data_IF_961320735342
#
_entry.id   IF_961320735342
#
_cell.length_a   1.000
_cell.length_b   1.000
_cell.length_c   1.000
_cell.angle_alpha   90.00
_cell.angle_beta   90.00
_cell.angle_gamma   90.00
#
_symmetry.space_group_name_H-M   'P 1'
#
loop_
_entity.id
_entity.type
_entity.pdbx_description
1 polymer ?
#
# COMPACT_ATOMS: atom_id res chain seq x y z
N UNK A 1 -4.99 3.90 -13.40
CA UNK A 1 -4.08 3.71 -12.51
C UNK A 1 -2.70 2.93 -12.97
N UNK A 2 -3.23 1.80 -13.87
CA UNK A 2 -2.04 1.29 -14.08
C UNK A 2 -1.56 1.88 -15.64
N UNK A 3 -2.61 1.95 -16.31
CA UNK A 3 -2.12 2.76 -17.90
C UNK A 3 -2.52 4.58 -17.87
N UNK A 4 -2.85 4.71 -16.57
CA UNK A 4 -2.66 6.30 -16.75
C UNK A 4 -1.52 6.95 -15.89
N UNK A 5 -0.84 6.25 -14.54
CA UNK A 5 0.21 6.63 -13.56
C UNK A 5 1.16 5.65 -13.60
N UNK A 6 1.08 4.60 -13.75
CA UNK A 6 2.28 3.20 -13.86
C UNK A 6 3.13 3.60 -14.78
N UNK A 7 1.92 3.03 -16.33
CA UNK A 7 2.93 2.63 -17.43
C UNK A 7 3.43 3.62 -17.82
N UNK A 8 3.26 5.08 -17.94
CA UNK A 8 4.03 6.50 -18.17
C UNK A 8 5.30 6.51 -17.39
N UNK A 9 5.05 6.15 -16.29
CA UNK A 9 6.14 6.34 -15.38
C UNK A 9 7.08 4.92 -15.18
N UNK A 10 6.80 3.90 -16.34
CA UNK A 10 7.90 2.60 -16.26
C UNK A 10 7.72 2.26 -14.59
N UNK A 11 6.74 2.10 -14.18
CA UNK A 11 6.36 1.30 -12.95
C UNK A 11 6.06 0.23 -13.43
N UNK A 12 6.54 -0.69 -12.28
CA UNK A 12 5.91 -2.40 -12.53
C UNK A 12 5.72 -3.00 -11.60
N UNK A 13 5.82 -2.48 -10.08
CA UNK A 13 5.66 -2.98 -9.25
C UNK A 13 5.04 -2.03 -8.16
N UNK A 14 3.68 -1.78 -8.75
CA UNK A 14 2.77 -1.33 -8.03
C UNK A 14 1.42 -1.33 -8.36
N UNK A 15 0.37 -1.86 -7.63
CA UNK A 15 -0.47 -2.99 -7.09
C UNK A 15 -1.56 -2.23 -6.49
N UNK A 16 -2.82 -2.06 -6.78
CA UNK A 16 -3.87 -2.00 -6.14
C UNK A 16 -4.98 -3.28 -5.93
N UNK A 17 -4.29 -3.46 -7.30
CA UNK A 17 -5.05 -4.87 -7.57
C UNK A 17 -4.31 -5.53 -7.81
N UNK A 18 -3.99 -7.16 -7.48
CA UNK A 18 -2.41 -7.99 -7.65
C UNK A 18 -3.05 -8.77 -9.30
N UNK A 19 -2.11 -8.74 -9.72
CA UNK A 19 -2.35 -9.24 -10.78
C UNK A 19 -2.08 -11.21 -10.81
N UNK A 20 -2.54 -12.21 -11.22
CA UNK A 20 -2.26 -13.28 -10.57
C UNK A 20 -0.58 -13.73 -11.41
N UNK A 21 -0.04 -13.30 -11.67
CA UNK A 21 1.22 -13.40 -12.25
C UNK A 21 2.42 -12.94 -11.42
N UNK A 22 2.05 -11.82 -10.49
CA UNK A 22 2.37 -10.87 -9.35
C UNK A 22 2.56 -12.12 -8.47
N UNK A 23 1.46 -12.86 -8.25
CA UNK A 23 1.68 -13.16 -6.93
C UNK A 23 2.62 -14.09 -5.96
N UNK A 24 2.99 -14.64 -6.89
CA UNK A 24 4.47 -15.35 -6.54
C UNK A 24 5.83 -14.46 -5.73
N UNK A 25 5.76 -13.67 -6.34
CA UNK A 25 6.57 -12.48 -6.24
C UNK A 25 6.41 -11.66 -4.98
N UNK A 26 5.29 -11.55 -4.42
CA UNK A 26 4.55 -10.81 -2.71
C UNK A 26 5.33 -11.60 -1.92
N UNK A 27 6.27 -10.87 -1.10
CA UNK A 27 6.72 -11.52 0.48
C UNK A 27 5.47 -11.87 0.92
N UNK A 28 5.87 -12.62 2.20
CA UNK A 28 4.83 -12.51 3.56
C UNK A 28 4.85 -11.43 4.11
N UNK A 29 3.71 -10.61 4.77
CA UNK A 29 3.41 -10.23 5.72
C UNK A 29 3.79 -10.31 7.04
N UNK A 30 4.83 -9.72 7.91
CA UNK A 30 4.60 -10.07 9.14
C UNK A 30 4.19 -9.56 9.99
N UNK A 31 3.94 -9.29 11.54
CA UNK A 31 3.37 -8.48 12.54
C UNK A 31 4.80 -8.56 13.44
N UNK A 32 5.33 -7.51 14.15
CA UNK A 32 6.11 -7.44 15.15
C UNK A 32 5.79 -8.40 16.12
N UNK A 33 7.03 -8.78 16.64
CA UNK A 33 6.50 -9.67 18.04
C UNK A 33 5.72 -9.03 19.18
N UNK A 34 5.57 -9.42 19.69
CA UNK A 34 4.26 -8.57 20.76
C UNK A 34 5.67 -8.22 21.71
N UNK A 35 5.43 -6.81 22.35
CA UNK A 35 6.64 -6.79 23.21
C UNK A 35 5.73 -7.09 24.94
N UNK A 36 6.94 -7.16 25.28
CA UNK A 36 7.11 -7.63 26.79
C UNK A 36 6.06 -6.84 27.69
N UNK A 37 5.93 -5.53 27.30
CA UNK A 37 4.81 -5.14 27.96
C UNK A 37 4.26 -4.36 27.14
N UNK A 38 2.90 -4.77 26.72
CA UNK A 38 1.74 -4.56 25.91
C UNK A 38 1.31 -3.34 26.42
N UNK A 39 0.86 -2.40 25.74
CA UNK A 39 -0.07 -1.68 25.92
C UNK A 39 -1.36 -1.56 26.29
N UNK A 40 -2.13 -0.91 27.32
CA UNK A 40 -3.47 -1.34 27.69
C UNK A 40 -4.32 -1.60 26.05
N UNK A 41 -5.31 -2.40 26.06
CA UNK A 41 -6.47 -2.22 25.12
C UNK A 41 -6.99 -1.11 24.86
N UNK A 42 -7.03 -0.39 23.45
CA UNK A 42 -8.16 0.40 23.64
C UNK A 42 -9.40 0.44 24.44
N UNK A 43 -10.17 1.12 24.60
CA UNK A 43 -11.62 0.90 24.93
C UNK A 43 -12.44 0.66 24.54
N UNK A 44 -13.66 -0.40 24.59
CA UNK A 44 -14.13 -0.89 23.52
C UNK A 44 -14.96 0.17 22.39
N UNK A 45 -15.50 1.83 23.02
CA UNK A 45 -15.62 2.18 22.75
C UNK A 45 -15.38 3.32 21.60
N UNK A 46 -14.16 3.21 21.48
CA UNK A 46 -13.18 4.02 20.58
C UNK A 46 -13.26 3.53 19.34
N UNK A 47 -13.01 5.05 19.07
CA UNK A 47 -13.08 5.38 17.49
C UNK A 47 -12.14 4.30 16.48
N UNK A 48 -11.34 3.46 17.39
CA UNK A 48 -10.21 3.13 16.62
C UNK A 48 -11.22 1.89 16.27
N UNK A 49 -11.56 1.31 16.92
CA UNK A 49 -13.31 0.00 16.88
C UNK A 49 -14.10 0.21 15.23
N UNK A 50 -14.48 0.92 15.48
CA UNK A 50 -15.06 2.07 14.01
C UNK A 50 -14.71 2.10 12.60
N UNK A 51 -13.51 2.20 12.88
CA UNK A 51 -12.50 2.78 11.37
C UNK A 51 -11.89 1.31 11.07
N UNK A 52 -11.29 0.47 12.19
CA UNK A 52 -10.82 -0.74 12.14
C UNK A 52 -11.35 -1.95 12.57
N UNK A 53 -12.59 -2.63 12.18
CA UNK A 53 -13.11 -3.45 13.33
C UNK A 53 -12.19 -4.33 13.49
N UNK A 54 -12.43 -5.20 15.14
CA UNK A 54 -11.68 -6.25 15.45
C UNK A 54 -11.90 -7.54 14.83
N UNK A 55 -12.55 -7.74 13.63
CA UNK A 55 -12.78 -8.70 12.57
C UNK A 55 -11.66 -8.72 12.04
N UNK A 56 -11.22 -7.82 11.66
CA UNK A 56 -9.98 -7.60 10.73
C UNK A 56 -8.27 -8.17 10.99
N UNK A 57 -8.60 -8.55 12.38
CA UNK A 57 -7.20 -8.31 12.77
C UNK A 57 -6.99 -10.27 12.78
N UNK A 58 -5.69 -10.74 13.18
CA UNK A 58 -4.96 -9.94 12.85
C UNK A 58 -4.31 -9.25 11.29
N UNK A 59 -4.29 -8.51 11.42
CA UNK A 59 -4.01 -7.97 10.12
C UNK A 59 -2.91 -8.06 8.68
N UNK A 60 -1.93 -8.74 9.27
CA UNK A 60 -0.92 -9.67 8.10
C UNK A 60 -1.48 -11.08 7.72
N UNK A 61 -2.24 -11.37 8.44
CA UNK A 61 -3.36 -12.57 8.03
C UNK A 61 -4.20 -11.94 6.78
N UNK A 62 -5.36 -10.95 7.54
CA UNK A 62 -6.15 -10.75 6.12
C UNK A 62 -5.92 -10.06 5.08
N UNK A 63 -4.80 -9.46 5.38
CA UNK A 63 -4.04 -8.48 4.16
C UNK A 63 -3.12 -9.60 3.60
N UNK A 64 -2.76 -10.62 3.71
CA UNK A 64 -2.44 -11.77 3.11
C UNK A 64 -3.06 -12.81 2.73
N UNK A 65 -4.32 -12.63 2.28
CA UNK A 65 -5.25 -13.81 1.92
C UNK A 65 -5.41 -13.36 0.28
N UNK A 66 -5.49 -14.35 -0.54
CA UNK A 66 -5.43 -14.45 -1.90
C UNK A 66 -6.64 -13.67 -2.23
N UNK A 67 -7.64 -13.59 -1.67
CA UNK A 67 -8.83 -12.45 -2.26
C UNK A 67 -8.22 -11.66 -1.99
N UNK A 68 -8.31 -11.23 -0.27
CA UNK A 68 -7.96 -9.57 -0.33
C UNK A 68 -6.76 -8.90 -0.89
N UNK A 69 -6.14 -9.90 -1.58
CA UNK A 69 -4.93 -9.07 -2.13
C UNK A 69 -5.44 -9.13 -3.55
N UNK A 70 -6.29 -9.20 -4.82
CA UNK A 70 -6.84 -9.07 -5.81
C UNK A 70 -8.21 -7.88 -5.77
N UNK A 71 -8.33 -7.79 -4.43
CA UNK A 71 -9.64 -6.48 -3.77
C UNK A 71 -9.27 -5.36 -4.34
N UNK A 72 -9.59 -4.20 -4.66
CA UNK A 72 -9.46 -3.20 -4.71
C UNK A 72 -9.59 -2.60 -3.41
N UNK A 73 -8.66 -2.00 -2.63
CA UNK A 73 -8.28 -1.81 -1.54
C UNK A 73 -7.57 -0.47 -1.66
N UNK A 74 -7.74 0.91 -1.75
CA UNK A 74 -6.97 2.45 -1.43
C UNK A 74 -6.64 2.33 -0.53
N UNK A 75 -7.24 2.02 0.65
CA UNK A 75 -6.96 2.50 1.74
C UNK A 75 -5.63 1.48 2.45
N UNK A 76 -5.45 0.51 2.05
CA UNK A 76 -4.31 -0.18 2.58
C UNK A 76 -4.27 -1.32 2.00
N UNK A 77 -5.02 -1.90 0.74
CA UNK A 77 -4.43 -3.18 0.22
C UNK A 77 -3.35 -2.77 -1.07
N UNK A 78 -2.83 -1.98 -0.94
CA UNK A 78 -1.59 -1.60 -2.41
C UNK A 78 -0.90 -2.53 -1.89
N UNK A 79 0.24 -2.92 -3.13
CA UNK A 79 1.35 -3.95 -3.16
C UNK A 79 2.27 -3.11 -3.97
N UNK A 80 2.99 -3.16 -3.14
CA UNK A 80 4.20 -2.20 -3.97
C UNK A 80 6.31 -2.57 -3.50
N UNK A 81 6.55 -2.15 -4.64
CA UNK A 81 8.23 -2.56 -4.07
C UNK A 81 9.08 -1.13 -3.38
N UNK A 82 9.85 -0.63 -2.99
CA UNK A 82 10.09 0.31 -2.27
C UNK A 82 10.69 1.58 -3.65
N UNK A 83 11.02 0.81 -4.81
CA UNK A 83 11.72 1.34 -5.65
C UNK A 83 10.25 1.87 -6.85
N UNK A 84 9.52 1.39 -6.71
CA UNK A 84 8.21 1.89 -7.09
C UNK A 84 7.30 2.81 -6.59
N UNK A 85 7.43 3.05 -4.94
CA UNK A 85 6.98 3.56 -4.77
C UNK A 85 7.64 5.09 -4.59
N UNK A 86 8.85 4.90 -4.52
CA UNK A 86 10.21 6.15 -4.35
C UNK A 86 9.68 6.44 -5.92
N UNK A 87 9.67 5.97 -7.18
CA UNK A 87 10.00 6.61 -8.26
C UNK A 87 8.04 7.26 -8.55
N UNK A 88 7.20 6.68 -7.93
CA UNK A 88 6.02 7.60 -7.77
C UNK A 88 6.16 8.97 -7.40
N UNK A 89 6.76 9.12 -6.26
CA UNK A 89 6.52 10.36 -5.27
C UNK A 89 8.01 11.55 -6.08
N UNK A 90 9.41 10.71 -6.89
CA UNK A 90 9.86 11.27 -7.46
C UNK A 90 8.90 12.08 -9.29
N UNK A 91 8.25 11.19 -9.34
CA UNK A 91 7.73 11.84 -10.00
C UNK A 91 6.97 13.07 -10.38
N UNK A 92 5.63 12.67 -8.68
CA UNK A 92 5.21 13.95 -8.54
C UNK A 92 6.03 14.70 -8.24
N UNK A 93 7.06 14.95 -7.40
CA UNK A 93 7.77 15.84 -6.71
C UNK A 93 8.77 16.57 -8.04
N UNK A 94 8.54 16.11 -9.22
CA UNK A 94 9.41 16.65 -10.31
C UNK A 94 10.76 16.40 -10.46
N UNK A 95 11.23 15.25 -9.51
CA UNK A 95 12.62 14.77 -9.58
C UNK A 95 13.04 13.46 -9.64
N UNK A 96 11.73 12.84 -10.93
CA UNK A 96 12.10 11.57 -11.32
C UNK A 96 13.32 11.77 -12.09
N UNK A 97 14.39 11.00 -12.66
CA UNK A 97 15.51 10.97 -12.30
C UNK A 97 15.53 11.16 -14.14
N UNK A 98 13.97 10.55 -15.26
CA UNK A 98 13.51 10.47 -16.09
C UNK A 98 12.99 12.01 -16.69
N UNK A 99 13.37 13.00 -15.63
CA UNK A 99 12.61 14.15 -15.77
C UNK A 99 10.93 13.94 -16.17
N UNK A 100 10.20 12.55 -15.58
CA UNK A 100 8.50 12.41 -15.13
C UNK A 100 8.08 13.57 -14.30
N UNK A 101 7.18 13.93 -14.85
CA UNK A 101 6.49 14.59 -13.81
C UNK A 101 4.76 14.00 -13.94
N UNK A 102 4.40 13.75 -12.87
CA UNK A 102 3.37 13.13 -12.83
C UNK A 102 1.98 14.48 -13.02
N UNK A 103 2.72 15.38 -11.89
CA UNK A 103 1.15 16.74 -12.09
C UNK A 103 2.33 18.27 -12.62
N UNK A 104 1.27 18.68 -13.08
CA UNK A 104 1.93 19.98 -13.99
C UNK A 104 2.14 21.06 -12.22
N UNK A 105 3.38 21.10 -12.24
CA UNK A 105 3.93 22.39 -11.10
C UNK A 105 3.20 23.18 -10.48
N UNK A 106 2.26 23.58 -11.03
CA UNK A 106 1.03 24.62 -10.76
C UNK A 106 0.21 23.63 -9.38
N UNK A 107 0.06 22.75 -9.87
CA UNK A 107 -0.87 21.81 -8.79
C UNK A 107 0.22 21.22 -7.70
N UNK A 108 1.29 22.13 -7.41
CA UNK A 108 1.86 21.32 -6.11
C UNK A 108 2.38 22.95 -5.45
N UNK A 109 2.23 24.06 -5.83
CA UNK A 109 2.79 25.00 -4.61
C UNK A 109 0.97 25.03 -4.25
#
# INVERSE_FOLDING_TARGET
>A
MRDDLCAPLGITDLHLRLPDDAAPRVAALESDPAPANPPAPPPPDALLWRALPPALHPLERTYSRADVRRAVLPNGGGIMSARALAHLYAALAGAAPGGDHLLPPERLR
#
